data_IF_294525436306
#
_entry.id   IF_294525436306
#
_cell.length_a   1.000
_cell.length_b   1.000
_cell.length_c   1.000
_cell.angle_alpha   90.00
_cell.angle_beta   90.00
_cell.angle_gamma   90.00
#
_symmetry.space_group_name_H-M   'P 1'
#
loop_
_entity.id
_entity.type
_entity.pdbx_description
1 polymer ?
#
# COMPACT_ATOMS: atom_id res chain seq x y z
N UNK A 1 4.34 -9.69 -21.31
CA UNK A 1 5.71 -10.17 -21.40
C UNK A 1 6.12 -9.45 -19.99
N UNK A 2 6.49 -10.26 -19.17
CA UNK A 2 6.95 -9.67 -17.99
C UNK A 2 8.22 -9.21 -17.92
N UNK A 3 8.66 -7.97 -16.81
CA UNK A 3 9.69 -7.71 -16.92
C UNK A 3 10.56 -8.35 -16.54
N UNK A 4 12.21 -8.19 -16.69
CA UNK A 4 13.17 -8.56 -16.28
C UNK A 4 13.15 -9.08 -14.91
N UNK A 5 14.12 -9.92 -14.76
CA UNK A 5 13.78 -10.23 -13.20
C UNK A 5 14.98 -9.31 -12.21
N UNK A 6 15.83 -8.93 -13.15
CA UNK A 6 17.02 -7.86 -12.99
C UNK A 6 15.93 -6.81 -12.24
N UNK A 7 15.32 -6.61 -13.22
CA UNK A 7 14.64 -5.04 -12.67
C UNK A 7 13.43 -5.45 -11.34
N UNK A 8 12.64 -6.37 -11.14
CA UNK A 8 11.71 -6.86 -10.00
C UNK A 8 12.45 -7.33 -8.89
N UNK A 9 13.74 -7.99 -9.12
CA UNK A 9 14.64 -8.27 -7.87
C UNK A 9 14.93 -6.77 -7.24
N UNK A 10 15.49 -6.18 -8.39
CA UNK A 10 15.68 -4.42 -7.54
C UNK A 10 14.92 -3.92 -7.12
N UNK A 11 13.72 -3.95 -7.59
CA UNK A 11 12.77 -2.98 -7.06
C UNK A 11 12.12 -4.27 -5.73
N UNK A 12 12.51 -5.13 -5.25
CA UNK A 12 11.75 -5.89 -4.08
C UNK A 12 12.66 -5.80 -3.27
N UNK A 13 14.26 -5.61 -3.77
CA UNK A 13 15.29 -5.77 -2.87
C UNK A 13 15.78 -4.29 -2.37
N UNK A 14 14.71 -3.29 -2.65
CA UNK A 14 14.42 -1.90 -1.92
C UNK A 14 13.54 -2.23 -0.92
N UNK A 15 12.62 -3.08 -0.90
CA UNK A 15 11.24 -2.78 -0.32
C UNK A 15 11.57 -4.04 0.92
N UNK A 16 12.56 -5.18 0.86
CA UNK A 16 12.75 -6.17 1.52
C UNK A 16 13.77 -7.24 1.34
N UNK A 17 14.46 -7.63 2.52
CA UNK A 17 15.33 -8.89 2.53
C UNK A 17 14.93 -10.23 1.35
N UNK A 18 15.29 -9.83 0.79
CA UNK A 18 14.87 -11.19 -0.73
C UNK A 18 15.75 -12.42 -0.07
N UNK A 19 16.95 -12.59 0.89
CA UNK A 19 17.11 -13.74 1.48
C UNK A 19 16.20 -14.75 2.10
N UNK A 20 15.23 -14.25 2.90
CA UNK A 20 14.42 -14.67 3.34
C UNK A 20 13.33 -15.34 2.67
N UNK A 21 12.44 -16.47 3.19
CA UNK A 21 11.34 -16.84 2.46
C UNK A 21 10.15 -15.89 2.20
N UNK A 22 9.79 -16.18 1.13
CA UNK A 22 8.14 -15.23 1.11
C UNK A 22 7.23 -16.22 0.35
N UNK A 23 5.81 -15.84 0.18
CA UNK A 23 5.09 -15.98 -0.99
C UNK A 23 5.52 -15.43 -2.18
N UNK A 24 5.79 -16.20 -3.30
CA UNK A 24 5.94 -16.18 -4.67
C UNK A 24 4.74 -17.17 -5.65
N UNK A 25 3.94 -16.22 -6.11
CA UNK A 25 3.68 -16.91 -7.70
C UNK A 25 3.78 -16.85 -8.71
N UNK A 26 3.70 -17.97 -9.60
CA UNK A 26 4.44 -18.31 -10.89
C UNK A 26 2.93 -18.42 -11.66
N UNK A 27 3.14 -17.84 -12.89
CA UNK A 27 2.65 -18.23 -14.18
C UNK A 27 2.92 -18.63 -15.17
N UNK A 28 1.45 -19.61 -15.66
CA UNK A 28 2.02 -20.18 -16.79
C UNK A 28 0.33 -20.13 -18.01
N UNK A 29 0.62 -20.43 -18.81
CA UNK A 29 -0.56 -20.78 -19.95
C UNK A 29 -0.08 -21.46 -20.75
N UNK A 30 -0.88 -22.75 -20.62
CA UNK A 30 -1.17 -24.34 -21.31
C UNK A 30 -2.06 -24.81 -22.30
N UNK A 31 -1.53 -25.36 -23.25
CA UNK A 31 -2.17 -25.57 -24.21
C UNK A 31 -3.76 -25.99 -24.00
N UNK A 32 -3.82 -27.20 -22.46
CA UNK A 32 -5.48 -27.98 -22.57
C UNK A 32 -5.26 -27.40 -20.79
N UNK A 33 -6.17 -28.00 -20.13
CA UNK A 33 -6.83 -28.17 -18.77
C UNK A 33 -5.51 -29.52 -18.17
N UNK A 34 -5.66 -30.31 -19.02
CA UNK A 34 -5.22 -31.66 -18.61
C UNK A 34 -3.25 -31.02 -18.70
N UNK A 35 -2.91 -29.89 -19.48
CA UNK A 35 -1.49 -29.91 -19.49
C UNK A 35 -1.61 -28.85 -18.04
N UNK A 36 -2.13 -28.37 -17.80
CA UNK A 36 -2.19 -27.29 -16.87
C UNK A 36 -2.34 -28.43 -15.53
N UNK A 37 -3.30 -29.41 -15.38
CA UNK A 37 -3.19 -30.85 -14.38
C UNK A 37 -2.06 -31.40 -14.62
N UNK A 38 -1.36 -31.88 -15.49
CA UNK A 38 0.09 -32.64 -15.64
C UNK A 38 1.15 -31.75 -14.71
N UNK A 39 1.49 -30.45 -15.58
CA UNK A 39 2.25 -29.29 -14.90
C UNK A 39 1.93 -29.55 -13.14
N UNK A 40 1.04 -29.45 -12.71
CA UNK A 40 0.81 -29.05 -11.48
C UNK A 40 1.22 -30.44 -10.49
N UNK A 41 0.87 -32.10 -11.38
CA UNK A 41 1.59 -32.84 -10.66
C UNK A 41 2.91 -33.08 -10.95
N UNK A 42 4.04 -31.89 -11.35
CA UNK A 42 5.13 -32.09 -11.45
C UNK A 42 5.73 -30.94 -10.60
N UNK A 43 5.27 -30.22 -10.00
CA UNK A 43 5.47 -29.36 -8.65
C UNK A 43 5.41 -29.46 -8.11
N UNK A 44 6.17 -30.50 -7.05
CA UNK A 44 6.56 -30.80 -5.78
C UNK A 44 6.64 -29.81 -4.53
N UNK A 45 6.02 -29.76 -3.51
CA UNK A 45 6.25 -28.47 -2.62
C UNK A 45 5.21 -27.25 -3.30
N UNK A 46 4.22 -27.08 -4.40
CA UNK A 46 3.58 -25.84 -4.95
C UNK A 46 2.52 -26.09 -4.55
N UNK A 47 1.51 -25.14 -4.09
CA UNK A 47 0.11 -25.37 -3.97
C UNK A 47 -0.54 -24.46 -5.12
N UNK A 48 -1.42 -24.83 -5.38
CA UNK A 48 -2.32 -24.15 -6.79
C UNK A 48 -3.25 -23.08 -6.12
N UNK A 49 -2.92 -21.92 -6.68
CA UNK A 49 -3.81 -20.96 -6.36
C UNK A 49 -5.12 -20.29 -7.40
N UNK A 50 -6.23 -20.34 -6.47
CA UNK A 50 -7.42 -20.28 -8.07
C UNK A 50 -7.47 -21.29 -8.58
N UNK A 51 -8.70 -21.07 -9.34
CA UNK A 51 -9.17 -22.36 -10.51
C UNK A 51 -7.36 -22.15 -11.69
N UNK A 52 -7.54 -23.25 -11.93
CA UNK A 52 -7.64 -23.76 -13.54
C UNK A 52 -8.43 -23.49 -14.34
N UNK A 53 -8.27 -22.19 -15.42
CA UNK A 53 -9.18 -21.95 -16.07
C UNK A 53 -8.72 -21.41 -17.06
N UNK A 54 -9.66 -21.43 -18.69
CA UNK A 54 -9.56 -20.63 -19.64
C UNK A 54 -9.10 -19.55 -20.10
N UNK A 55 -7.77 -19.20 -20.57
CA UNK A 55 -7.99 -17.63 -20.92
C UNK A 55 -7.66 -17.68 -22.25
N UNK A 56 -8.70 -16.89 -23.11
CA UNK A 56 -8.61 -16.97 -24.82
C UNK A 56 -8.53 -18.69 -25.22
N UNK A 57 -7.39 -18.96 -25.86
CA UNK A 57 -6.82 -20.19 -26.55
C UNK A 57 -5.99 -20.99 -26.08
N UNK A 58 -5.68 -20.58 -24.35
CA UNK A 58 -4.91 -21.25 -23.52
C UNK A 58 -5.82 -21.52 -22.15
N UNK A 59 -5.26 -22.62 -21.24
CA UNK A 59 -5.46 -22.86 -19.72
C UNK A 59 -4.66 -22.08 -18.94
N UNK A 60 -4.50 -21.02 -17.85
CA UNK A 60 -4.41 -20.24 -17.17
C UNK A 60 -3.93 -21.05 -15.95
N UNK A 61 -2.55 -21.37 -15.10
CA UNK A 61 -2.35 -22.18 -13.96
C UNK A 61 -1.48 -20.99 -13.52
N UNK A 62 -2.04 -20.45 -11.98
CA UNK A 62 -0.71 -20.18 -10.89
C UNK A 62 -0.76 -21.03 -10.07
N UNK A 63 0.93 -21.11 -9.81
CA UNK A 63 1.25 -21.98 -8.55
C UNK A 63 2.04 -20.76 -7.33
N UNK A 64 1.66 -21.24 -6.19
CA UNK A 64 2.52 -20.63 -5.22
C UNK A 64 3.46 -21.76 -4.06
N UNK A 65 4.34 -20.93 -3.92
CA UNK A 65 5.30 -21.16 -2.49
C UNK A 65 6.02 -20.25 -2.02
N UNK A 66 6.15 -20.71 -0.51
CA UNK A 66 6.10 -19.46 0.66
C UNK A 66 7.39 -20.06 1.40
N UNK A 67 7.98 -20.58 0.88
CA UNK A 67 8.96 -21.34 1.88
C UNK A 67 10.48 -21.10 1.48
N UNK A 68 10.50 -20.34 0.55
CA UNK A 68 11.65 -20.41 -0.60
C UNK A 68 11.80 -18.61 -0.41
N UNK A 69 13.40 -18.34 -1.04
CA UNK A 69 13.45 -16.66 -0.83
C UNK A 69 13.50 -16.20 -2.17
N UNK A 70 13.38 -15.06 -2.26
CA UNK A 70 12.91 -14.65 -3.55
C UNK A 70 14.31 -13.59 -4.28
N UNK A 71 15.55 -14.46 -4.36
CA UNK A 71 16.78 -13.64 -4.35
C UNK A 71 16.78 -14.32 -6.26
N UNK A 72 17.84 -13.93 -6.67
CA UNK A 72 18.35 -14.01 -7.60
C UNK A 72 18.78 -15.10 -8.23
N UNK A 73 19.94 -15.81 -7.33
CA UNK A 73 19.86 -17.91 -7.30
C UNK A 73 18.89 -18.28 -7.61
N UNK A 74 17.77 -17.90 -6.36
CA UNK A 74 15.78 -18.55 -6.60
C UNK A 74 15.32 -18.21 -7.94
N UNK A 75 15.13 -17.16 -8.02
CA UNK A 75 14.36 -16.38 -9.34
C UNK A 75 14.88 -17.08 -10.65
N UNK A 76 16.16 -17.00 -10.98
CA UNK A 76 17.10 -18.01 -11.96
C UNK A 76 16.83 -19.40 -12.15
N UNK A 77 16.99 -19.97 -11.03
CA UNK A 77 16.69 -21.32 -10.90
C UNK A 77 15.15 -21.71 -11.14
N UNK A 78 14.96 -21.57 -10.90
CA UNK A 78 12.99 -21.73 -10.81
C UNK A 78 12.34 -21.28 -12.48
N UNK A 79 12.96 -20.22 -12.63
CA UNK A 79 12.67 -19.63 -14.16
C UNK A 79 13.24 -20.86 -15.29
N UNK A 80 14.30 -20.59 -15.16
CA UNK A 80 15.00 -21.92 -16.22
C UNK A 80 13.94 -23.22 -16.16
N UNK A 81 13.85 -23.80 -14.80
CA UNK A 81 13.35 -24.81 -14.85
C UNK A 81 11.82 -24.76 -15.39
N UNK A 82 10.75 -23.73 -14.50
CA UNK A 82 9.52 -23.84 -15.07
C UNK A 82 9.45 -23.44 -16.83
N UNK A 83 10.55 -22.72 -17.36
CA UNK A 83 10.13 -22.52 -18.47
C UNK A 83 10.60 -23.69 -19.77
N UNK A 84 11.37 -25.06 -19.00
CA UNK A 84 11.94 -25.98 -19.52
C UNK A 84 10.07 -27.11 -18.91
N UNK A 85 9.50 -27.11 -18.52
CA UNK A 85 8.29 -27.82 -17.87
C UNK A 85 7.14 -27.29 -18.44
N UNK A 86 7.44 -25.86 -18.97
CA UNK A 86 5.74 -25.73 -19.66
C UNK A 86 5.81 -25.89 -20.97
N UNK A 87 7.76 -25.55 -21.76
CA UNK A 87 7.92 -25.94 -23.14
C UNK A 87 7.62 -27.86 -23.32
N UNK A 88 8.11 -28.19 -21.68
CA UNK A 88 7.48 -29.63 -22.33
C UNK A 88 6.35 -30.31 -22.93
N UNK A 89 5.29 -29.44 -22.22
CA UNK A 89 3.79 -29.19 -22.04
C UNK A 89 3.30 -28.60 -23.17
N UNK A 90 4.07 -28.06 -24.06
CA UNK A 90 3.03 -27.04 -25.38
C UNK A 90 2.86 -26.03 -24.81
N UNK A 91 3.07 -24.98 -23.59
CA UNK A 91 2.74 -24.06 -22.76
C UNK A 91 3.71 -22.90 -22.69
N UNK A 92 3.43 -21.83 -21.98
CA UNK A 92 4.31 -20.88 -21.62
C UNK A 92 4.42 -20.71 -20.25
N UNK A 93 6.01 -20.27 -19.35
CA UNK A 93 5.80 -20.09 -18.63
C UNK A 93 5.99 -18.45 -18.45
N UNK A 94 5.20 -17.45 -18.24
CA UNK A 94 5.14 -15.84 -18.37
C UNK A 94 6.19 -15.45 -17.51
N UNK A 95 6.05 -15.61 -15.96
CA UNK A 95 6.31 -14.69 -15.24
C UNK A 95 6.45 -15.31 -13.48
N UNK A 96 6.75 -14.03 -12.49
CA UNK A 96 6.33 -14.28 -11.24
C UNK A 96 6.09 -13.18 -10.44
N UNK A 97 5.89 -13.08 -9.65
CA UNK A 97 5.79 -11.75 -8.62
C UNK A 97 5.98 -12.70 -7.23
N UNK A 98 6.22 -12.03 -6.37
CA UNK A 98 6.17 -12.09 -4.82
C UNK A 98 6.19 -10.88 -3.90
N UNK A 99 5.50 -11.70 -3.09
CA UNK A 99 5.38 -10.27 -1.43
C UNK A 99 6.40 -9.73 -0.65
N UNK A 100 6.04 -8.09 -0.65
CA UNK A 100 7.21 -7.65 -0.02
C UNK A 100 6.98 -7.74 1.37
N UNK A 101 8.52 -7.41 2.39
CA UNK A 101 7.73 -7.33 3.65
C UNK A 101 7.03 -6.25 4.25
N UNK A 102 6.33 -4.89 3.45
CA UNK A 102 5.26 -3.92 3.35
C UNK A 102 4.25 -4.99 2.76
N UNK A 103 3.93 -5.79 3.40
CA UNK A 103 2.64 -6.26 3.17
C UNK A 103 1.09 -5.66 2.86
N UNK A 104 0.53 -5.53 2.14
CA UNK A 104 -1.01 -5.03 1.87
C UNK A 104 -0.63 -6.23 0.01
N UNK A 105 -1.09 -7.25 0.19
CA UNK A 105 -2.04 -7.90 -1.23
C UNK A 105 -3.21 -8.45 -0.86
N UNK A 106 -4.20 -7.36 -1.42
CA UNK A 106 -5.36 -7.98 -1.39
C UNK A 106 -6.37 -7.96 -0.63
N UNK A 107 -7.24 -6.70 -0.43
CA UNK A 107 -8.71 -6.90 0.20
C UNK A 107 -9.34 -8.02 -1.37
N UNK A 108 -10.27 -8.89 -0.41
CA UNK A 108 -11.14 -9.96 -1.39
C UNK A 108 -11.98 -9.62 -2.55
N UNK A 109 -12.00 -7.98 -2.64
CA UNK A 109 -12.93 -7.23 -3.75
C UNK A 109 -12.10 -6.86 -5.16
N UNK A 110 -10.79 -7.22 -4.33
CA UNK A 110 -9.66 -6.82 -6.21
C UNK A 110 -9.44 -6.05 -6.64
N UNK A 111 -9.42 -4.43 -5.39
CA UNK A 111 -8.48 -3.61 -5.63
C UNK A 111 -7.54 -3.42 -4.85
N UNK A 112 -6.40 -3.04 -5.75
CA UNK A 112 -4.94 -3.53 -5.50
C UNK A 112 -4.59 -2.55 -4.28
N UNK A 113 -4.53 -2.39 -3.02
CA UNK A 113 -4.24 -1.50 -2.07
C UNK A 113 -3.06 -1.63 -1.69
N UNK A 114 -1.78 -0.81 -1.86
CA UNK A 114 -0.33 -0.85 -1.63
C UNK A 114 0.06 -0.25 -0.54
N UNK A 115 0.57 0.11 0.26
CA UNK A 115 1.55 0.81 1.46
C UNK A 115 3.02 0.64 0.94
N UNK A 116 3.36 2.01 0.52
CA UNK A 116 4.88 2.81 0.55
C UNK A 116 5.17 3.72 1.88
N UNK A 117 6.80 3.43 1.16
CA UNK A 117 7.16 4.55 2.23
C UNK A 117 6.97 5.50 2.15
N UNK A 118 6.97 6.68 2.44
CA UNK A 118 6.62 8.15 2.31
C UNK A 118 8.07 8.55 1.32
N UNK A 119 8.09 9.34 -0.14
CA UNK A 119 9.14 10.04 -0.76
C UNK A 119 9.82 10.84 0.28
N UNK A 120 10.87 11.16 -0.38
CA UNK A 120 11.65 12.31 0.62
C UNK A 120 10.66 13.48 0.62
N UNK A 121 10.38 14.14 -0.53
CA UNK A 121 9.29 15.06 -0.63
C UNK A 121 7.99 15.66 0.58
N UNK A 122 7.31 14.40 0.36
CA UNK A 122 6.06 14.21 1.02
C UNK A 122 6.38 13.86 2.79
N UNK A 123 7.67 13.37 3.20
CA UNK A 123 8.48 13.30 4.65
C UNK A 123 8.84 14.69 4.85
N UNK A 124 9.82 15.48 3.86
CA UNK A 124 9.59 16.86 4.03
C UNK A 124 8.85 17.22 4.69
N UNK A 125 7.56 17.78 4.07
CA UNK A 125 6.17 18.39 4.14
C UNK A 125 5.94 18.26 5.61
N UNK A 126 5.80 17.03 6.18
CA UNK A 126 5.41 16.62 7.16
C UNK A 126 6.68 17.12 8.02
N UNK A 127 7.48 16.88 8.42
CA UNK A 127 8.42 17.48 9.13
C UNK A 127 8.89 18.39 8.83
N UNK A 128 8.81 19.40 8.29
CA UNK A 128 8.79 20.98 8.61
C UNK A 128 7.52 21.44 9.69
N UNK A 129 6.15 20.95 9.31
CA UNK A 129 4.97 21.24 9.57
C UNK A 129 4.85 20.75 11.40
N UNK A 130 5.62 19.57 11.45
CA UNK A 130 5.41 19.23 13.04
C UNK A 130 6.09 19.97 14.46
N UNK A 131 7.07 20.78 13.63
CA UNK A 131 7.86 21.85 14.94
C UNK A 131 6.70 23.16 14.94
N UNK A 132 6.42 23.33 13.91
CA UNK A 132 5.91 25.07 14.03
C UNK A 132 4.36 24.33 14.79
N UNK A 133 3.97 23.29 14.56
CA UNK A 133 2.66 22.73 14.99
C UNK A 133 2.57 22.46 16.34
N UNK A 134 3.56 21.77 16.76
CA UNK A 134 4.14 22.04 18.64
C UNK A 134 4.82 23.21 19.15
N UNK A 135 4.96 24.10 18.46
CA UNK A 135 5.65 25.34 18.81
C UNK A 135 4.17 26.27 19.09
N UNK A 136 3.01 26.05 18.26
CA UNK A 136 1.64 26.50 18.40
C UNK A 136 0.51 25.78 19.27
N UNK A 137 1.22 25.03 19.96
CA UNK A 137 0.14 24.10 20.42
C UNK A 137 -0.62 23.26 20.13
N UNK A 138 -0.45 22.93 18.60
CA UNK A 138 -1.94 22.44 18.13
C UNK A 138 -1.72 21.25 18.17
N UNK A 139 -0.93 20.41 18.87
CA UNK A 139 -0.28 18.71 18.54
C UNK A 139 -0.47 18.49 20.57
N UNK A 140 -0.82 19.58 21.53
CA UNK A 140 -1.13 18.87 22.88
C UNK A 140 -2.64 18.31 23.04
N UNK A 141 -3.67 18.34 22.00
CA UNK A 141 -4.68 17.62 22.44
C UNK A 141 -5.74 17.54 21.12
N UNK A 142 -6.39 17.00 21.24
CA UNK A 142 -7.62 16.91 19.56
C UNK A 142 -8.57 17.85 20.24
N UNK A 143 -8.26 18.67 21.48
CA UNK A 143 -9.36 19.95 21.17
C UNK A 143 -8.31 21.38 21.20
N UNK A 144 -7.12 21.45 21.48
CA UNK A 144 -6.24 22.46 21.02
C UNK A 144 -5.90 22.51 19.42
N UNK A 145 -6.36 21.26 18.91
CA UNK A 145 -5.99 21.36 17.16
C UNK A 145 -7.64 21.99 16.69
N UNK A 146 -8.55 21.45 17.57
CA UNK A 146 -9.71 22.77 17.09
C UNK A 146 -9.50 23.99 17.32
N UNK A 147 -9.15 24.34 18.94
CA UNK A 147 -8.69 25.73 19.12
C UNK A 147 -8.36 26.77 18.02
N UNK A 148 -6.90 25.68 17.47
CA UNK A 148 -6.41 26.34 17.10
C UNK A 148 -6.82 26.78 15.08
N UNK A 149 -7.45 25.56 15.41
CA UNK A 149 -8.42 25.78 13.43
C UNK A 149 -9.15 26.42 13.88
N UNK A 150 -9.92 26.64 14.83
CA UNK A 150 -11.23 27.84 14.85
C UNK A 150 -10.33 29.30 14.84
N UNK A 151 -9.75 29.57 15.23
CA UNK A 151 -8.90 30.99 15.48
C UNK A 151 -8.59 31.04 14.19
N UNK A 152 -7.93 30.06 13.34
CA UNK A 152 -6.99 30.36 11.92
C UNK A 152 -8.20 30.43 10.93
N UNK A 153 -9.84 30.13 11.31
CA UNK A 153 -10.17 29.87 10.07
C UNK A 153 -10.93 30.85 9.06
N UNK A 154 -11.44 31.93 9.92
CA UNK A 154 -11.70 33.40 9.11
C UNK A 154 -10.56 33.95 8.28
N UNK A 155 -9.24 33.47 8.60
CA UNK A 155 -7.93 34.28 8.14
C UNK A 155 -7.88 33.48 6.88
N UNK A 156 -7.94 32.00 6.90
CA UNK A 156 -7.52 31.41 5.88
C UNK A 156 -9.00 30.86 4.69
N UNK A 157 -9.88 31.11 5.33
CA UNK A 157 -11.25 31.16 4.24
C UNK A 157 -11.08 32.67 3.43
N UNK A 158 -10.56 33.88 4.35
CA UNK A 158 -10.52 34.89 3.32
C UNK A 158 -9.27 34.85 2.25
N UNK A 159 -8.26 34.28 2.75
CA UNK A 159 -6.78 33.82 1.97
C UNK A 159 -6.97 33.17 0.69
N UNK A 160 -7.76 32.06 1.25
CA UNK A 160 -8.39 30.59 0.31
C UNK A 160 -9.42 31.37 -1.02
N UNK A 161 -10.09 32.77 -0.82
CA UNK A 161 -10.87 33.28 -1.36
C UNK A 161 -9.57 34.19 -2.47
N UNK A 162 -8.80 34.24 -2.31
CA UNK A 162 -8.03 35.16 -3.38
C UNK A 162 -6.72 34.41 -3.53
N UNK A 163 -6.30 32.80 -2.86
CA UNK A 163 -5.47 32.16 -3.64
C UNK A 163 -6.20 30.94 -3.21
N UNK A 164 -6.80 30.40 -4.08
CA UNK A 164 -7.26 28.93 -4.15
C UNK A 164 -6.08 27.51 -3.41
N UNK A 165 -4.67 28.12 -3.79
CA UNK A 165 -4.03 26.81 -2.96
C UNK A 165 -3.69 27.28 -1.78
N UNK A 166 -4.07 28.31 -1.17
CA UNK A 166 -4.19 28.20 0.39
C UNK A 166 -5.10 27.18 1.07
N UNK A 167 -6.23 26.55 0.33
CA UNK A 167 -7.06 25.81 0.84
C UNK A 167 -6.09 24.42 1.18
N UNK A 168 -5.43 23.96 0.07
CA UNK A 168 -4.58 22.84 -0.37
C UNK A 168 -3.43 22.87 1.12
N UNK A 169 -3.10 24.39 1.45
CA UNK A 169 -1.98 24.14 2.51
C UNK A 169 -2.36 24.44 3.64
N UNK A 170 -4.11 24.53 4.07
CA UNK A 170 -4.73 24.21 5.04
C UNK A 170 -4.84 22.94 5.33
N UNK A 171 -5.88 22.13 4.71
CA UNK A 171 -5.93 20.99 4.45
C UNK A 171 -4.61 20.02 4.90
N UNK A 172 -3.36 20.50 4.45
CA UNK A 172 -2.04 19.90 4.81
C UNK A 172 -1.53 20.08 6.13
N UNK A 173 -1.81 21.53 6.61
CA UNK A 173 -1.78 21.64 7.76
C UNK A 173 -3.01 20.66 9.01
N UNK A 174 -3.68 20.78 8.69
CA UNK A 174 -4.95 20.01 9.26
C UNK A 174 -4.88 18.65 9.83
N UNK A 175 -4.77 18.00 8.59
CA UNK A 175 -4.40 16.85 8.12
C UNK A 175 -3.13 16.05 8.90
N UNK A 176 -1.95 17.03 8.86
CA UNK A 176 -0.61 16.56 9.52
C UNK A 176 -0.98 16.58 10.72
N UNK A 177 -1.70 17.75 11.38
CA UNK A 177 -2.07 17.96 12.76
C UNK A 177 -2.78 16.61 13.42
N UNK A 178 -3.48 16.39 12.81
CA UNK A 178 -4.86 15.45 13.01
C UNK A 178 -3.99 14.06 13.28
N UNK A 179 -3.08 13.96 12.06
CA UNK A 179 -2.34 12.41 11.84
C UNK A 179 -0.97 12.40 12.77
N UNK A 180 -0.51 13.50 12.95
CA UNK A 180 0.45 13.11 14.58
C UNK A 180 0.20 13.25 15.87
N UNK A 181 -1.00 13.54 15.63
CA UNK A 181 -1.85 13.35 17.23
C UNK A 181 -2.02 11.81 17.43
N UNK A 182 -2.55 11.10 15.75
CA UNK A 182 -3.20 9.26 15.92
C UNK A 182 -1.95 8.48 16.30
N UNK A 183 -0.94 9.02 15.11
CA UNK A 183 0.68 8.22 15.35
C UNK A 183 0.69 8.41 16.72
N UNK A 184 1.07 9.44 17.19
CA UNK A 184 1.78 9.39 18.63
C UNK A 184 1.35 8.76 19.63
N UNK A 185 -0.28 8.61 19.48
CA UNK A 185 -0.65 8.06 20.29
C UNK A 185 -1.48 6.24 20.06
N UNK A 186 -1.15 6.18 18.59
CA UNK A 186 -1.05 4.27 17.88
C UNK A 186 0.21 4.01 17.82
N UNK A 187 1.30 4.99 17.46
CA UNK A 187 2.40 4.12 17.03
C UNK A 187 2.40 3.49 15.57
N UNK A 188 1.11 4.23 14.86
CA UNK A 188 1.05 3.99 13.23
C UNK A 188 1.93 5.27 12.87
N UNK A 189 2.36 4.87 11.59
CA UNK A 189 3.16 5.42 10.95
C UNK A 189 2.98 6.11 9.16
N UNK A 190 3.34 7.08 9.10
CA UNK A 190 3.16 7.89 8.05
C UNK A 190 3.66 6.75 6.50
N UNK A 191 2.69 6.75 5.70
CA UNK A 191 2.80 6.03 4.52
C UNK A 191 2.32 6.35 3.28
N UNK A 192 2.67 6.22 2.04
CA UNK A 192 1.77 6.60 0.82
C UNK A 192 0.77 4.86 0.62
N UNK A 193 -0.49 5.43 0.54
CA UNK A 193 -1.46 4.31 -0.02
C UNK A 193 -1.54 4.35 -1.18
N UNK A 194 -1.31 3.65 -2.20
CA UNK A 194 -1.84 3.61 -3.67
C UNK A 194 -2.98 2.80 -4.03
N UNK A 195 -4.21 3.06 -4.28
CA UNK A 195 -5.35 2.38 -4.65
C UNK A 195 -5.80 3.29 -5.73
N UNK A 196 -6.02 2.16 -6.82
CA UNK A 196 -5.90 1.77 -8.08
C UNK A 196 -5.07 3.07 -9.34
N UNK A 197 -5.67 4.19 -9.23
CA UNK A 197 -5.05 5.67 -9.98
C UNK A 197 -4.78 6.56 -9.09
N UNK A 198 -5.08 6.34 -7.35
CA UNK A 198 -5.47 7.18 -6.17
C UNK A 198 -4.12 7.22 -5.43
N UNK A 199 -3.12 7.76 -5.41
CA UNK A 199 -2.21 8.09 -4.21
C UNK A 199 -2.32 9.23 -3.41
N UNK A 200 -2.29 8.55 -2.27
CA UNK A 200 -2.71 9.81 -0.47
C UNK A 200 -2.10 9.52 0.33
N UNK A 201 -1.54 10.08 0.99
CA UNK A 201 -0.42 10.03 2.89
C UNK A 201 -2.04 9.47 3.37
N UNK A 202 -1.50 8.76 4.02
CA UNK A 202 -2.43 7.56 5.01
C UNK A 202 -1.63 7.52 6.47
N UNK A 203 -2.27 7.60 7.60
CA UNK A 203 -1.30 6.66 8.85
C UNK A 203 -1.73 4.96 8.60
N UNK A 204 -0.89 4.42 8.68
CA UNK A 204 -1.01 3.03 8.54
C UNK A 204 -0.12 1.95 8.70
N UNK A 205 -0.56 0.96 9.88
CA UNK A 205 0.05 -0.82 9.89
C UNK A 205 -0.31 -1.86 9.59
N UNK A 206 0.24 -2.56 8.68
CA UNK A 206 -0.28 -3.92 8.13
C UNK A 206 -1.22 -4.76 8.96
N UNK A 207 -1.00 -4.61 9.77
CA UNK A 207 -1.77 -5.33 11.60
C UNK A 207 -2.92 -4.42 11.50
N UNK A 208 -3.06 -3.48 11.36
CA UNK A 208 -3.79 -2.44 12.25
C UNK A 208 -4.81 -1.33 11.58
N UNK A 209 -4.75 -1.34 10.50
CA UNK A 209 -5.37 -0.78 9.54
C UNK A 209 -4.86 0.27 8.92
N UNK A 210 -5.85 1.12 8.33
CA UNK A 210 -5.47 2.62 7.91
C UNK A 210 -6.55 3.76 7.82
N UNK A 211 -5.79 4.89 8.43
CA UNK A 211 -6.79 6.11 8.82
C UNK A 211 -5.72 7.31 8.05
N UNK A 212 -6.66 7.67 7.34
CA UNK A 212 -6.91 8.70 5.96
C UNK A 212 -7.24 10.44 6.83
N UNK A 213 -6.09 10.90 7.58
CA UNK A 213 -5.76 12.20 8.05
C UNK A 213 -6.69 13.77 6.64
N UNK A 214 -5.48 13.38 5.86
CA UNK A 214 -5.76 14.47 4.64
C UNK A 214 -7.54 14.66 4.00
N UNK A 215 -7.95 13.16 3.81
CA UNK A 215 -9.26 13.18 3.25
C UNK A 215 -10.21 13.46 4.34
N UNK A 216 -9.45 13.36 5.80
CA UNK A 216 -11.15 14.17 6.66
C UNK A 216 -10.61 15.61 6.93
N UNK A 217 -9.47 16.11 6.57
CA UNK A 217 -8.85 17.50 7.09
C UNK A 217 -10.31 18.28 5.66
N UNK A 218 -9.81 17.64 4.08
CA UNK A 218 -10.22 17.87 3.06
C UNK A 218 -12.00 17.87 3.29
N UNK A 219 -12.86 16.92 3.72
CA UNK A 219 -13.77 17.27 4.17
C UNK A 219 -14.25 18.09 5.01
N UNK A 220 -13.87 18.46 6.03
CA UNK A 220 -14.19 19.56 7.35
C UNK A 220 -13.85 20.36 6.23
N UNK A 221 -13.00 20.56 5.62
CA UNK A 221 -12.52 21.81 4.73
C UNK A 221 -13.85 22.67 3.89
N UNK A 222 -14.31 21.64 3.45
CA UNK A 222 -15.25 21.55 2.38
C UNK A 222 -16.92 21.55 2.82
N UNK A 223 -17.14 21.46 4.52
CA UNK A 223 -18.12 21.05 5.27
C UNK A 223 -19.12 20.17 4.81
N UNK A 224 -18.26 19.17 4.31
CA UNK A 224 -19.30 17.85 3.73
C UNK A 224 -19.14 17.07 4.69
N UNK A 225 -20.58 16.55 5.45
CA UNK A 225 -20.41 16.05 6.93
C UNK A 225 -19.84 16.86 7.83
N UNK A 226 -20.36 16.32 9.00
CA UNK A 226 -20.29 17.25 10.53
C UNK A 226 -19.26 16.44 10.86
N UNK A 227 -18.13 16.06 10.20
CA UNK A 227 -16.91 15.76 10.72
C UNK A 227 -15.95 16.32 11.15
N UNK A 228 -16.11 16.11 13.09
CA UNK A 228 -15.93 17.40 14.10
C UNK A 228 -14.27 16.27 13.73
N UNK A 229 -12.82 17.03 13.79
CA UNK A 229 -11.75 16.73 13.84
C UNK A 229 -11.57 16.23 15.00
N UNK A 230 -11.65 16.40 16.32
CA UNK A 230 -11.55 16.21 17.07
C UNK A 230 -11.98 14.83 17.72
N UNK A 231 -13.19 14.49 17.00
CA UNK A 231 -14.10 12.92 17.09
C UNK A 231 -13.61 12.08 16.54
N UNK A 232 -13.15 12.78 15.35
CA UNK A 232 -12.38 11.80 14.39
C UNK A 232 -10.94 11.35 14.80
N UNK A 233 -10.25 12.27 15.36
CA UNK A 233 -8.79 11.74 16.26
C UNK A 233 -9.11 10.76 17.44
N UNK A 234 -10.27 10.99 18.03
CA UNK A 234 -10.72 10.27 19.01
C UNK A 234 -11.07 8.75 18.55
N UNK A 235 -12.09 9.00 17.75
CA UNK A 235 -12.30 7.60 17.39
C UNK A 235 -11.18 6.74 16.17
N UNK A 236 -10.46 7.53 16.03
CA UNK A 236 -9.12 6.53 14.98
C UNK A 236 -8.04 6.09 15.85
N UNK A 237 -7.69 6.67 17.64
CA UNK A 237 -7.40 6.22 18.16
C UNK A 237 -7.83 5.21 18.97
N UNK A 238 -9.13 5.30 19.46
CA UNK A 238 -9.87 3.76 19.99
C UNK A 238 -9.85 3.01 18.85
N UNK A 239 -9.96 2.72 17.35
CA UNK A 239 -10.15 1.61 16.69
C UNK A 239 -8.91 0.52 16.51
N UNK A 240 -8.05 1.56 17.07
CA UNK A 240 -6.53 0.95 16.09
C UNK A 240 -5.92 0.59 17.79
N UNK A 241 -6.20 0.43 18.38
CA UNK A 241 -6.20 0.14 20.21
C UNK A 241 -7.09 -0.99 20.72
N UNK A 242 -8.23 -1.57 19.59
CA UNK A 242 -8.87 -2.50 20.10
C UNK A 242 -8.51 -4.07 19.46
#
# INVERSE_FOLDING_TARGET
MHPDDSTLLSILAKRSDLSRPRPQDHFFFLPTEQAALELLGQLEGWTQVGDIRPVDNTWALTVRRTDLPANEPTIAGLRRRFTELALDLGGLYDGWQATTDVGLDRPTDGTAMLLEELDPGDRDTIDQLVPLLKKLGALHSPEALVTFIDAGRPEWKMKAFEDPATADDVIHLVGTAAGEQIAAATGLRWVLLVEDDVEEIVLADAERGVIRPFSMASEWWEEKGRTDVSDFIRAAIMLVQI
#
